data_IF_416706395880
#
_entry.id   IF_416706395880
#
_cell.length_a   1.000
_cell.length_b   1.000
_cell.length_c   1.000
_cell.angle_alpha   90.00
_cell.angle_beta   90.00
_cell.angle_gamma   90.00
#
_symmetry.space_group_name_H-M   'P 1'
#
loop_
_entity.id
_entity.type
_entity.pdbx_description
1 polymer ?
#
# COMPACT_ATOMS: atom_id res chain seq x y z
N UNK A 1 6.41 4.78 -9.01
CA UNK A 1 6.90 3.65 -9.95
C UNK A 1 6.06 2.11 -9.42
N UNK A 2 7.26 1.48 -9.91
CA UNK A 2 7.22 -0.02 -9.81
C UNK A 2 8.30 -1.45 -9.29
N UNK A 3 7.65 -1.58 -8.13
CA UNK A 3 8.34 -2.85 -7.33
C UNK A 3 8.11 -3.75 -7.77
N UNK A 4 9.31 -4.76 -7.66
CA UNK A 4 9.03 -6.34 -8.21
C UNK A 4 9.61 -7.25 -7.14
N UNK A 5 8.98 -7.89 -6.69
CA UNK A 5 9.37 -8.91 -5.90
C UNK A 5 8.92 -10.16 -6.08
N UNK A 6 10.63 -10.60 -6.17
CA UNK A 6 10.83 -11.99 -7.12
C UNK A 6 10.57 -13.02 -6.51
N UNK A 7 10.44 -12.87 -5.17
CA UNK A 7 9.88 -14.04 -4.32
C UNK A 7 8.63 -14.53 -4.16
N UNK A 8 7.48 -13.37 -5.18
CA UNK A 8 6.47 -13.86 -4.92
C UNK A 8 5.82 -14.28 -6.64
N UNK A 9 6.68 -13.13 -7.57
CA UNK A 9 6.95 -13.09 -9.01
C UNK A 9 5.59 -11.76 -9.10
N UNK A 10 6.00 -10.81 -8.48
CA UNK A 10 5.15 -9.77 -8.28
C UNK A 10 4.95 -8.35 -8.45
N UNK A 11 4.70 -7.66 -9.61
CA UNK A 11 5.02 -6.09 -9.61
C UNK A 11 4.16 -5.66 -8.41
N UNK A 12 4.61 -4.86 -8.04
CA UNK A 12 3.84 -3.63 -6.78
C UNK A 12 3.85 -2.59 -7.48
N UNK A 13 3.08 -1.72 -7.85
CA UNK A 13 3.47 0.06 -8.34
C UNK A 13 2.83 0.73 -7.07
N UNK A 14 3.56 1.58 -6.74
CA UNK A 14 3.35 2.45 -5.93
C UNK A 14 4.01 3.92 -6.54
N UNK A 15 3.12 5.00 -5.27
CA UNK A 15 3.43 6.02 -5.74
C UNK A 15 3.63 6.57 -4.43
N UNK A 16 4.63 7.82 -4.07
CA UNK A 16 5.53 8.61 -3.24
C UNK A 16 4.84 9.48 -3.32
N UNK A 17 4.92 10.41 -2.61
CA UNK A 17 4.30 11.58 -2.09
C UNK A 17 5.84 12.20 -1.08
N UNK A 18 6.73 12.87 -1.03
CA UNK A 18 7.88 13.52 -0.75
C UNK A 18 7.41 14.46 0.14
N UNK A 19 7.66 14.79 1.47
CA UNK A 19 7.28 15.90 2.50
C UNK A 19 9.28 16.64 1.84
N UNK A 20 8.72 18.23 2.71
CA UNK A 20 9.57 18.80 2.68
C UNK A 20 10.61 19.07 4.32
N UNK A 21 10.76 17.71 4.86
CA UNK A 21 11.42 18.11 6.08
C UNK A 21 12.27 16.81 6.27
N UNK A 22 12.89 16.53 7.12
CA UNK A 22 14.03 15.58 7.31
C UNK A 22 13.09 14.47 8.39
N UNK A 23 13.88 13.46 7.98
CA UNK A 23 13.65 11.93 8.89
C UNK A 23 11.53 12.17 8.63
N UNK A 24 10.68 12.05 7.66
CA UNK A 24 9.64 12.15 8.18
C UNK A 24 9.02 10.77 8.63
N UNK A 25 7.97 10.51 9.56
CA UNK A 25 7.13 9.32 9.49
C UNK A 25 6.37 9.28 8.52
N UNK A 26 6.43 7.91 8.08
CA UNK A 26 5.85 7.05 7.21
C UNK A 26 4.52 6.60 7.02
N UNK A 27 3.37 6.57 6.37
CA UNK A 27 2.28 6.58 6.01
C UNK A 27 2.15 5.39 5.03
N UNK A 28 1.44 4.62 5.30
CA UNK A 28 1.49 3.56 3.90
C UNK A 28 -0.38 3.22 3.57
N UNK A 29 -0.55 4.14 2.66
CA UNK A 29 -1.81 3.89 2.09
C UNK A 29 -2.56 2.32 1.26
N UNK A 30 -3.45 1.98 1.68
CA UNK A 30 -4.17 1.03 0.77
C UNK A 30 -5.39 1.10 0.64
N UNK A 31 -5.77 1.40 -0.79
CA UNK A 31 -6.42 2.01 -1.11
C UNK A 31 -7.97 0.71 -1.49
N UNK A 32 -9.10 1.26 -1.81
CA UNK A 32 -10.37 0.29 -1.77
C UNK A 32 -10.68 -0.96 -2.73
N UNK A 33 -11.25 -2.10 -2.61
CA UNK A 33 -11.29 -2.94 -4.06
C UNK A 33 -11.82 -2.06 -5.07
N UNK A 34 -10.80 -1.85 -6.41
CA UNK A 34 -11.13 -1.55 -7.59
C UNK A 34 -11.30 -2.40 -8.53
N UNK A 35 -12.01 -3.65 -8.46
CA UNK A 35 -12.08 -4.90 -9.53
C UNK A 35 -10.93 -5.10 -10.33
N UNK A 36 -9.40 -5.11 -9.90
CA UNK A 36 -8.50 -5.08 -10.79
C UNK A 36 -8.12 -4.33 -11.84
N UNK A 37 -8.47 -3.12 -11.96
CA UNK A 37 -8.33 -1.91 -12.65
C UNK A 37 -7.13 -1.92 -12.77
N UNK A 38 -6.37 -1.56 -12.33
CA UNK A 38 -5.38 -0.87 -12.13
C UNK A 38 -5.19 0.57 -11.66
N UNK A 39 -4.33 1.36 -11.03
CA UNK A 39 -4.22 2.69 -11.23
C UNK A 39 -4.97 3.52 -9.96
N UNK A 40 -5.71 2.40 -9.18
CA UNK A 40 -6.99 2.59 -7.61
C UNK A 40 -5.85 3.68 -6.76
N UNK A 41 -4.51 3.33 -6.49
CA UNK A 41 -3.31 3.45 -5.60
C UNK A 41 -3.62 5.10 -6.12
N UNK A 42 -3.39 5.86 -7.10
CA UNK A 42 -3.69 7.03 -7.61
C UNK A 42 -4.81 8.15 -7.66
N UNK A 43 -5.78 7.30 -7.06
CA UNK A 43 -7.36 7.52 -6.97
C UNK A 43 -7.17 8.36 -5.49
N UNK A 44 -6.64 8.60 -4.63
CA UNK A 44 -6.45 9.39 -3.39
C UNK A 44 -5.75 10.60 -3.22
N UNK A 45 -5.51 11.17 -4.28
CA UNK A 45 -4.06 12.24 -4.42
C UNK A 45 -4.95 13.42 -3.03
N UNK A 46 -6.15 13.43 -3.09
CA UNK A 46 -6.49 14.19 -2.62
C UNK A 46 -6.49 14.35 -0.75
N UNK A 47 -6.06 13.06 -0.51
CA UNK A 47 -5.50 12.64 0.98
C UNK A 47 -4.13 12.49 1.04
N UNK A 48 -3.19 11.75 -0.10
CA UNK A 48 -1.88 11.53 -0.20
C UNK A 48 -1.57 13.07 -0.09
N UNK A 49 -1.48 13.23 -1.00
CA UNK A 49 -1.00 14.81 -1.35
C UNK A 49 -1.26 15.91 -0.06
N UNK A 50 -2.25 15.99 0.48
CA UNK A 50 -2.62 16.75 1.69
C UNK A 50 -1.82 16.19 2.94
N UNK A 51 -1.92 14.84 3.17
CA UNK A 51 -0.76 14.01 4.24
C UNK A 51 0.59 14.33 4.03
N UNK A 52 1.11 14.32 2.62
CA UNK A 52 2.76 14.91 2.43
C UNK A 52 2.88 16.54 2.53
N UNK A 53 1.53 16.83 2.77
CA UNK A 53 2.26 18.85 2.64
C UNK A 53 2.17 18.88 4.35
N UNK A 54 1.61 18.16 5.15
CA UNK A 54 1.41 17.82 6.70
C UNK A 54 2.92 17.59 7.29
N UNK A 55 3.94 16.58 6.09
CA UNK A 55 5.30 16.63 6.73
C UNK A 55 5.52 14.47 6.96
N UNK A 56 4.92 13.78 6.35
CA UNK A 56 4.18 13.23 5.91
C UNK A 56 5.71 12.35 4.51
N UNK A 57 5.87 11.20 5.00
CA UNK A 57 6.13 10.72 3.74
C UNK A 57 5.55 9.13 3.37
N UNK A 58 4.28 9.51 2.25
CA UNK A 58 3.11 8.72 1.89
C UNK A 58 3.50 8.10 1.13
N UNK A 59 3.61 6.40 0.80
CA UNK A 59 3.28 5.54 0.23
C UNK A 59 2.47 4.90 -0.40
N UNK A 60 1.73 5.46 -1.64
CA UNK A 60 0.22 4.62 -1.64
C UNK A 60 0.63 3.32 -2.85
N UNK A 61 0.27 2.10 -2.17
CA UNK A 61 0.28 0.93 -2.97
C UNK A 61 -0.74 0.32 -3.55
N UNK A 62 -0.37 -0.44 -5.07
CA UNK A 62 -1.85 -0.97 -5.47
C UNK A 62 -1.09 -1.71 -5.34
N UNK A 63 -2.63 -2.64 -4.76
CA UNK A 63 -2.39 -4.38 -3.66
C UNK A 63 -2.96 -4.96 -5.21
N UNK A 64 -3.82 -4.55 -6.17
CA UNK A 64 -4.30 -6.15 -6.93
C UNK A 64 -4.19 -5.00 -8.27
N UNK A 65 -3.62 -6.01 -9.54
CA UNK A 65 -3.31 -6.06 -10.91
C UNK A 65 -4.16 -6.62 -11.68
N UNK A 66 -4.12 -6.31 -12.60
CA UNK A 66 -5.54 -6.67 -13.70
C UNK A 66 -5.20 -8.04 -14.43
N UNK A 67 -4.18 -8.81 -14.01
CA UNK A 67 -3.71 -9.97 -14.20
C UNK A 67 -4.32 -10.90 -12.79
N UNK A 68 -4.66 -10.20 -11.73
CA UNK A 68 -4.84 -10.94 -10.37
C UNK A 68 -6.82 -11.30 -10.75
N UNK A 69 -6.97 -12.40 -10.05
CA UNK A 69 -8.32 -13.48 -10.29
C UNK A 69 -9.27 -11.97 -9.14
N UNK A 70 -10.65 -11.81 -9.76
CA UNK A 70 -11.31 -10.84 -8.86
C UNK A 70 -11.88 -11.77 -7.73
N UNK A 71 -12.44 -10.74 -6.87
CA UNK A 71 -12.31 -11.47 -5.38
C UNK A 71 -14.33 -12.02 -5.58
N UNK A 72 -14.02 -13.65 -4.93
CA UNK A 72 -15.13 -14.35 -5.38
C UNK A 72 -16.22 -13.29 -4.61
N UNK A 73 -17.32 -14.04 -4.63
CA UNK A 73 -18.44 -13.80 -3.61
C UNK A 73 -18.53 -14.91 -2.45
N UNK A 74 -19.30 -14.65 -1.99
CA UNK A 74 -18.91 -15.79 -0.40
C UNK A 74 -18.56 -14.39 0.70
N UNK A 75 -18.45 -15.64 2.26
CA UNK A 75 -18.32 -15.05 3.41
C UNK A 75 -17.05 -13.59 2.80
N UNK A 76 -17.54 -13.03 3.55
CA UNK A 76 -15.86 -12.12 3.41
C UNK A 76 -14.29 -12.86 4.07
N UNK A 77 -14.91 -12.97 5.40
CA UNK A 77 -13.49 -13.66 6.62
C UNK A 77 -12.81 -14.74 5.69
N UNK A 78 -14.11 -15.57 4.77
CA UNK A 78 -13.04 -16.74 4.19
C UNK A 78 -12.65 -16.36 2.56
N UNK A 79 -13.60 -15.61 1.96
CA UNK A 79 -13.38 -15.65 0.30
C UNK A 79 -12.27 -14.53 0.19
N UNK A 80 -12.03 -13.73 1.17
CA UNK A 80 -11.41 -12.04 1.18
C UNK A 80 -9.84 -12.59 2.02
N UNK A 81 -9.79 -13.37 2.74
CA UNK A 81 -8.41 -13.52 3.28
C UNK A 81 -7.13 -13.54 2.78
N UNK A 82 -7.63 -14.72 1.52
CA UNK A 82 -5.95 -14.83 0.75
C UNK A 82 -6.04 -13.53 0.16
N UNK A 83 -6.82 -12.46 -0.25
CA UNK A 83 -6.59 -11.42 -0.75
C UNK A 83 -5.54 -9.77 0.51
N UNK A 84 -6.25 -10.13 1.36
CA UNK A 84 -5.67 -9.71 3.03
C UNK A 84 -4.11 -9.75 3.08
N UNK A 85 -4.15 -11.33 2.84
CA UNK A 85 -2.45 -11.72 3.46
C UNK A 85 -2.19 -11.63 2.14
N UNK A 86 -2.33 -11.57 0.98
CA UNK A 86 -1.35 -11.09 -0.34
C UNK A 86 -1.01 -9.15 -0.27
N UNK A 87 -2.25 -8.63 0.28
CA UNK A 87 -1.87 -7.20 0.86
C UNK A 87 -1.28 -7.13 1.64
N UNK A 88 -0.69 -7.94 3.12
CA UNK A 88 -0.19 -7.79 3.83
C UNK A 88 1.54 -7.87 3.88
N UNK A 89 1.68 -8.56 2.59
CA UNK A 89 2.64 -9.15 1.79
C UNK A 89 3.04 -7.92 1.00
N UNK A 90 2.52 -7.31 0.63
CA UNK A 90 2.64 -6.09 -0.01
C UNK A 90 3.16 -4.75 0.56
N UNK A 91 2.67 -4.66 1.34
CA UNK A 91 2.96 -4.05 2.37
C UNK A 91 4.92 -4.00 3.15
N UNK A 92 4.40 -5.48 3.29
CA UNK A 92 5.68 -5.55 4.53
C UNK A 92 6.99 -5.65 2.87
N UNK A 93 6.79 -5.86 1.78
CA UNK A 93 7.49 -6.12 1.00
C UNK A 93 8.00 -4.37 0.54
N UNK A 94 7.07 -3.43 0.60
CA UNK A 94 7.33 -2.23 0.39
C UNK A 94 8.19 -1.64 1.60
N UNK A 95 8.07 -1.88 3.07
CA UNK A 95 8.72 -1.48 3.96
C UNK A 95 10.20 -1.75 3.67
N UNK A 96 10.29 -2.80 3.58
CA UNK A 96 11.79 -3.31 3.27
C UNK A 96 12.32 -2.68 2.25
N UNK A 97 11.76 -2.40 1.27
CA UNK A 97 12.53 -1.94 -0.10
C UNK A 97 12.94 -0.77 0.02
N UNK A 98 11.70 0.44 0.95
CA UNK A 98 11.76 1.74 1.49
C UNK A 98 13.37 1.50 2.52
N UNK A 99 13.26 1.13 3.12
CA UNK A 99 14.33 0.70 4.56
C UNK A 99 16.06 0.81 3.58
N UNK A 100 15.18 -0.05 2.49
CA UNK A 100 17.38 -0.06 1.53
C UNK A 100 17.27 1.09 0.54
N UNK A 101 16.29 1.51 0.20
CA UNK A 101 16.32 3.01 -0.49
C UNK A 101 16.37 4.30 0.36
N UNK A 102 15.73 4.17 1.56
CA UNK A 102 15.46 5.63 2.08
C UNK A 102 15.79 5.42 3.37
N UNK A 103 16.90 5.33 4.25
CA UNK A 103 17.19 4.68 5.29
C UNK A 103 16.90 5.98 5.85
N UNK A 104 17.20 6.98 5.49
CA UNK A 104 17.12 8.53 6.38
C UNK A 104 15.22 8.41 7.11
N UNK A 105 14.32 7.55 6.90
CA UNK A 105 13.05 7.82 7.26
C UNK A 105 12.93 7.32 8.64
N UNK A 106 12.00 7.90 9.43
CA UNK A 106 11.69 6.84 10.50
C UNK A 106 10.80 5.83 10.57
N UNK A 107 11.34 4.86 10.25
CA UNK A 107 10.89 3.43 10.62
C UNK A 107 10.41 3.08 11.78
N UNK A 108 10.57 3.72 12.78
CA UNK A 108 10.04 3.35 13.90
C UNK A 108 8.48 4.10 14.19
N UNK A 109 7.76 4.93 13.33
CA UNK A 109 6.69 5.33 13.39
C UNK A 109 6.32 5.41 11.93
N UNK A 110 5.26 4.10 11.49
CA UNK A 110 4.80 3.80 10.52
C UNK A 110 3.18 3.45 11.07
N UNK A 111 2.63 4.46 10.31
CA UNK A 111 1.17 4.31 10.15
C UNK A 111 0.69 3.42 9.06
N UNK A 112 -0.20 2.84 9.20
CA UNK A 112 -0.97 2.09 7.89
C UNK A 112 -2.77 3.19 7.98
N UNK A 113 -3.08 3.49 6.86
CA UNK A 113 -4.02 4.32 6.44
C UNK A 113 -4.85 3.60 5.30
N UNK A 114 -6.19 2.83 5.86
CA UNK A 114 -6.93 1.86 4.39
C UNK A 114 -8.15 2.64 4.50
N UNK A 115 -8.64 2.38 3.21
CA UNK A 115 -10.01 2.66 3.00
C UNK A 115 -10.72 0.89 2.39
N UNK A 116 -11.92 1.00 3.32
CA UNK A 116 -12.60 -0.72 3.40
C UNK A 116 -12.11 -1.77 2.68
N UNK A 117 -11.68 -2.08 1.71
CA UNK A 117 -10.85 -3.54 1.53
C UNK A 117 -9.49 -3.51 2.26
N UNK A 118 -9.04 -2.00 1.86
CA UNK A 118 -7.62 -1.65 2.14
C UNK A 118 -7.61 -1.35 3.81
N UNK A 119 -8.77 -1.11 4.20
CA UNK A 119 -8.44 -1.22 5.83
C UNK A 119 -8.50 -2.44 6.30
N UNK A 120 -9.24 -3.65 5.88
CA UNK A 120 -9.03 -4.67 6.39
C UNK A 120 -7.71 -5.64 6.10
N UNK A 121 -7.17 -5.09 4.42
CA UNK A 121 -5.82 -5.76 4.67
C UNK A 121 -4.69 -5.26 5.79
N UNK A 122 -4.96 -3.85 6.08
CA UNK A 122 -4.22 -3.04 6.71
C UNK A 122 -3.96 -3.57 8.18
N UNK A 123 -5.71 -3.85 9.13
CA UNK A 123 -5.56 -4.07 10.14
C UNK A 123 -4.92 -5.83 10.21
N UNK A 124 -4.91 -6.29 9.07
CA UNK A 124 -4.78 -7.99 9.08
C UNK A 124 -2.57 -8.05 8.99
N UNK A 125 -2.54 -6.79 8.69
CA UNK A 125 -0.68 -7.01 8.83
C UNK A 125 -0.60 -6.78 10.29
#
# INVERSE_FOLDING_TARGET
>A
MTLFDESRNREIPVALYKPLIDSPQIIIFSHGYGQNQGGTYLNYTYLTEYLASKGYFVVSIQHELPTDSLIPSGIPQIVRRPFWERGAGNILFVIKELEKSNPELDFKHITLIGHSNGADMSAFF
#
